data_IF_090863367892
#
_entry.id   IF_090863367892
#
_cell.length_a   1.000
_cell.length_b   1.000
_cell.length_c   1.000
_cell.angle_alpha   90.00
_cell.angle_beta   90.00
_cell.angle_gamma   90.00
#
_symmetry.space_group_name_H-M   'P 1'
#
loop_
_entity.id
_entity.type
_entity.pdbx_description
1 polymer ?
#
# COMPACT_ATOMS: atom_id res chain seq x y z
N UNK A 1 -2.68 -0.52 42.70
CA UNK A 1 -1.97 0.44 42.08
C UNK A 1 -2.98 0.27 40.72
N UNK A 2 -3.85 1.66 40.25
CA UNK A 2 -4.33 1.49 39.50
C UNK A 2 -3.57 1.87 38.16
N UNK A 3 -3.87 1.12 37.01
CA UNK A 3 -3.10 1.24 35.95
C UNK A 3 -4.05 3.05 35.50
N UNK A 4 -2.99 3.67 34.59
CA UNK A 4 -3.54 5.18 34.20
C UNK A 4 -4.00 4.96 32.91
N UNK A 5 -5.34 5.20 32.64
CA UNK A 5 -6.26 5.19 31.54
C UNK A 5 -5.66 6.14 30.66
N UNK A 6 -5.07 5.95 29.54
CA UNK A 6 -4.00 6.28 28.81
C UNK A 6 -4.95 6.83 27.21
N UNK A 7 -6.25 7.47 27.62
CA UNK A 7 -7.22 8.66 26.47
C UNK A 7 -6.36 9.74 26.43
N UNK A 8 -5.28 9.71 25.71
CA UNK A 8 -4.53 11.31 25.37
C UNK A 8 -5.47 12.06 24.49
N UNK A 9 -6.01 12.85 25.36
CA UNK A 9 -6.85 14.15 25.35
C UNK A 9 -6.72 14.92 23.52
N UNK A 10 -7.47 14.44 22.42
CA UNK A 10 -7.07 14.85 21.27
C UNK A 10 -7.69 16.24 21.64
N UNK A 11 -6.97 17.42 21.01
CA UNK A 11 -7.11 18.64 21.35
C UNK A 11 -8.57 19.15 20.06
N UNK A 12 -9.16 19.61 21.06
CA UNK A 12 -10.21 20.44 19.96
C UNK A 12 -9.82 21.10 18.83
N UNK A 13 -10.23 20.44 17.45
CA UNK A 13 -9.63 20.79 16.54
C UNK A 13 -9.16 20.10 15.21
N UNK A 14 -8.42 18.89 15.74
CA UNK A 14 -8.24 17.79 15.19
C UNK A 14 -8.70 17.31 14.08
N UNK A 15 -8.65 17.20 12.75
CA UNK A 15 -9.80 15.86 11.70
C UNK A 15 -9.57 14.70 12.53
N UNK A 16 -10.59 14.00 12.34
CA UNK A 16 -10.92 13.10 12.85
C UNK A 16 -9.83 11.71 12.60
N UNK A 17 -9.75 12.01 11.27
CA UNK A 17 -8.68 11.13 9.88
C UNK A 17 -7.04 11.31 9.97
N UNK A 18 -6.70 11.63 11.43
CA UNK A 18 -5.37 11.88 11.61
C UNK A 18 -3.81 10.81 12.16
N UNK A 19 -3.30 11.12 11.60
CA UNK A 19 -2.29 9.78 12.62
C UNK A 19 -2.18 10.28 13.41
N UNK A 20 -1.89 8.88 14.31
CA UNK A 20 -1.31 9.01 15.98
C UNK A 20 0.29 10.28 15.55
N UNK A 21 0.73 10.46 16.66
CA UNK A 21 2.10 10.45 16.93
C UNK A 21 2.88 9.69 17.24
N UNK A 22 2.44 8.48 18.30
CA UNK A 22 3.33 7.84 18.27
C UNK A 22 2.86 6.25 17.74
N UNK A 23 3.55 5.92 16.75
CA UNK A 23 3.09 4.55 16.26
C UNK A 23 4.28 3.60 16.99
N UNK A 24 3.63 2.60 17.29
CA UNK A 24 4.31 1.13 18.10
C UNK A 24 5.38 1.04 16.86
N UNK A 25 6.83 1.05 17.44
CA UNK A 25 8.18 0.05 16.67
C UNK A 25 7.49 -0.52 15.38
N UNK A 26 8.47 -0.68 14.12
CA UNK A 26 8.56 -1.21 13.34
C UNK A 26 9.93 -2.03 12.97
N UNK A 27 10.24 -3.12 12.42
CA UNK A 27 11.02 -3.99 11.80
C UNK A 27 11.45 -3.26 11.11
N UNK A 28 10.70 -2.91 9.82
CA UNK A 28 11.51 -2.13 8.73
C UNK A 28 12.25 -0.66 8.94
N UNK A 29 11.95 -0.25 10.18
CA UNK A 29 11.84 1.73 10.46
C UNK A 29 13.56 1.53 11.67
N UNK A 30 13.84 0.36 12.06
CA UNK A 30 14.93 -0.37 13.01
C UNK A 30 16.43 0.44 12.41
N UNK A 31 16.53 0.66 10.86
CA UNK A 31 17.74 1.48 10.50
C UNK A 31 17.59 2.85 10.46
N UNK A 32 16.56 3.35 10.94
CA UNK A 32 16.07 4.43 11.06
C UNK A 32 17.26 6.01 11.14
N UNK A 33 17.26 6.43 9.84
CA UNK A 33 18.29 7.56 9.38
C UNK A 33 18.09 9.13 9.86
N UNK A 34 18.89 9.62 10.36
CA UNK A 34 19.01 11.21 10.54
C UNK A 34 17.58 11.68 9.66
N UNK A 35 17.73 11.32 8.18
CA UNK A 35 16.50 11.42 7.02
C UNK A 35 15.49 11.55 7.88
N UNK A 36 15.05 10.02 8.58
CA UNK A 36 13.60 10.34 8.90
C UNK A 36 12.63 11.52 9.52
N UNK A 37 13.76 12.42 10.12
CA UNK A 37 13.37 13.11 11.25
C UNK A 37 13.85 14.63 10.13
N UNK A 38 14.17 14.73 8.58
CA UNK A 38 14.91 15.95 8.76
C UNK A 38 13.74 17.08 8.37
N UNK A 39 14.22 18.15 8.38
CA UNK A 39 13.53 19.55 7.98
C UNK A 39 14.34 20.28 7.02
N UNK A 40 14.16 20.59 5.90
CA UNK A 40 15.29 21.23 5.28
C UNK A 40 15.30 22.57 5.18
N UNK A 41 14.31 22.94 6.38
CA UNK A 41 14.65 24.66 6.94
C UNK A 41 13.74 24.60 8.22
N UNK A 42 14.58 25.84 9.47
CA UNK A 42 13.72 25.44 10.28
C UNK A 42 12.25 26.69 10.14
N UNK A 43 12.11 27.32 9.55
CA UNK A 43 10.87 28.09 9.06
C UNK A 43 10.44 27.00 7.48
N UNK A 44 8.75 27.12 7.27
CA UNK A 44 8.06 27.18 6.10
C UNK A 44 8.62 27.78 5.52
N UNK A 45 9.01 27.29 4.28
CA UNK A 45 9.15 28.16 3.32
C UNK A 45 7.42 29.21 3.28
N UNK A 46 7.88 30.37 2.34
CA UNK A 46 6.50 31.19 2.88
C UNK A 46 5.81 31.01 0.86
N UNK A 47 6.52 29.92 0.37
CA UNK A 47 5.67 29.68 -1.20
C UNK A 47 6.33 28.56 -1.88
N UNK A 48 5.93 27.52 -2.39
CA UNK A 48 6.22 26.72 -3.24
C UNK A 48 4.95 26.65 -4.64
N UNK A 49 5.44 26.17 -5.39
CA UNK A 49 4.73 26.00 -6.83
C UNK A 49 4.06 24.33 -6.55
N UNK A 50 4.65 23.25 -6.11
CA UNK A 50 3.67 22.63 -5.64
C UNK A 50 4.38 21.79 -4.40
N UNK A 51 2.85 21.27 -3.41
CA UNK A 51 3.25 21.22 -2.24
C UNK A 51 2.49 19.89 -2.32
N UNK A 52 3.25 18.71 -1.75
CA UNK A 52 2.99 17.26 -1.37
C UNK A 52 2.73 16.81 -0.12
N UNK A 53 1.26 16.46 0.29
CA UNK A 53 1.01 16.16 1.73
C UNK A 53 1.57 14.89 2.26
N UNK A 54 2.40 14.37 2.19
CA UNK A 54 2.76 12.94 2.87
C UNK A 54 4.30 12.46 1.80
N UNK A 55 4.93 12.16 3.19
CA UNK A 55 5.87 11.72 2.54
C UNK A 55 6.17 9.73 2.67
N UNK A 56 5.08 9.37 2.22
CA UNK A 56 4.86 8.09 1.63
C UNK A 56 5.86 7.69 0.19
N UNK A 57 5.76 6.33 0.06
CA UNK A 57 6.01 5.89 -1.52
C UNK A 57 5.39 6.56 -2.32
N UNK A 58 3.80 6.88 -2.20
CA UNK A 58 3.06 7.85 -2.95
C UNK A 58 3.93 9.16 -3.26
N UNK A 59 4.02 9.96 -2.43
CA UNK A 59 4.44 11.51 -2.28
C UNK A 59 5.85 11.47 -2.72
N UNK A 60 6.68 10.80 -2.40
CA UNK A 60 8.39 10.64 -3.01
C UNK A 60 8.78 9.97 -3.95
N UNK A 61 7.20 9.20 -5.06
CA UNK A 61 7.80 8.79 -6.15
C UNK A 61 6.85 10.00 -6.59
N UNK A 62 5.84 10.74 -6.11
CA UNK A 62 5.52 11.73 -7.15
C UNK A 62 6.61 12.89 -7.21
N UNK A 63 7.24 13.35 -6.34
CA UNK A 63 8.66 14.17 -6.18
C UNK A 63 9.52 13.76 -6.97
N UNK A 64 10.06 12.12 -6.95
CA UNK A 64 10.40 11.72 -8.10
C UNK A 64 10.69 12.17 -9.22
N UNK A 65 9.94 11.97 -9.78
CA UNK A 65 9.06 12.06 -11.29
C UNK A 65 8.71 13.18 -11.77
N UNK A 66 8.68 14.33 -10.51
CA UNK A 66 8.60 16.01 -10.75
C UNK A 66 9.88 16.24 -10.73
N UNK A 67 10.95 15.92 -10.47
CA UNK A 67 12.49 16.37 -10.22
C UNK A 67 13.04 15.72 -11.44
N UNK A 68 12.23 14.54 -12.06
CA UNK A 68 13.06 13.89 -13.83
C UNK A 68 12.87 14.77 -14.37
N UNK A 69 12.06 15.51 -14.86
CA UNK A 69 11.60 16.67 -15.90
C UNK A 69 12.04 17.93 -15.83
N UNK A 70 13.55 17.37 -16.62
CA UNK A 70 13.99 18.76 -16.88
C UNK A 70 13.80 19.84 -17.68
N UNK A 71 12.47 19.85 -17.96
CA UNK A 71 11.80 21.31 -18.68
C UNK A 71 11.36 22.15 -17.57
N UNK A 72 11.49 21.63 -15.85
CA UNK A 72 11.21 22.06 -14.89
C UNK A 72 11.94 22.46 -14.05
N UNK A 73 11.67 23.74 -14.03
CA UNK A 73 12.35 24.52 -12.43
C UNK A 73 11.18 25.33 -11.59
N UNK A 74 10.57 24.04 -11.09
CA UNK A 74 9.25 24.81 -10.40
C UNK A 74 9.82 24.29 -8.74
N UNK A 75 9.59 24.65 -7.45
CA UNK A 75 9.71 24.63 -6.05
C UNK A 75 8.45 23.61 -5.57
N UNK A 76 9.35 22.58 -5.01
CA UNK A 76 8.23 21.60 -4.47
C UNK A 76 8.74 21.20 -2.96
N UNK A 77 7.97 21.54 -2.16
CA UNK A 77 7.84 20.74 -0.24
C UNK A 77 6.97 19.98 -0.39
N UNK A 78 7.52 19.21 0.59
CA UNK A 78 6.74 17.97 1.25
C UNK A 78 6.53 18.27 2.33
N UNK A 79 5.49 18.29 2.94
CA UNK A 79 4.77 18.25 3.66
C UNK A 79 4.61 16.54 4.85
N UNK A 80 4.85 16.27 6.04
CA UNK A 80 5.34 15.09 6.62
C UNK A 80 4.28 15.26 7.94
N UNK A 81 3.47 14.21 8.25
CA UNK A 81 2.46 14.73 9.50
C UNK A 81 3.87 14.29 10.85
N UNK A 82 4.35 12.92 9.99
CA UNK A 82 5.33 12.42 10.79
C UNK A 82 6.67 12.02 10.44
N UNK A 83 7.52 10.93 10.86
CA UNK A 83 8.89 10.72 10.35
C UNK A 83 8.63 10.28 8.55
N UNK A 84 9.58 10.30 8.06
CA UNK A 84 9.34 9.87 6.32
C UNK A 84 9.65 8.46 6.70
N UNK A 85 8.30 7.65 5.66
CA UNK A 85 7.78 6.89 5.44
C UNK A 85 7.32 5.75 6.95
N UNK A 86 6.85 6.23 8.15
CA UNK A 86 6.21 5.85 8.97
C UNK A 86 4.72 5.52 8.79
N UNK A 87 4.38 5.74 8.07
CA UNK A 87 3.10 5.47 7.55
C UNK A 87 3.07 3.86 6.72
N UNK A 88 1.70 3.50 6.15
CA UNK A 88 1.76 2.19 5.40
C UNK A 88 2.93 1.64 4.56
N UNK A 89 4.05 3.01 4.26
CA UNK A 89 5.20 2.39 3.42
C UNK A 89 6.36 1.59 4.27
N UNK A 90 6.13 2.12 5.78
CA UNK A 90 7.21 1.25 5.90
C UNK A 90 6.63 0.14 7.13
N UNK A 91 5.41 -0.20 6.93
CA UNK A 91 4.59 -1.15 8.09
C UNK A 91 4.29 -1.95 6.92
N UNK A 92 4.31 -2.25 5.43
CA UNK A 92 3.72 -3.21 4.76
C UNK A 92 4.68 -5.07 4.79
N UNK A 93 4.54 -5.23 4.12
CA UNK A 93 5.03 -7.07 3.93
C UNK A 93 6.36 -6.80 2.87
N UNK A 94 6.43 -5.53 2.33
CA UNK A 94 7.85 -5.76 1.33
C UNK A 94 7.47 -6.11 0.20
N UNK A 95 6.57 -6.47 -0.26
CA UNK A 95 5.82 -7.54 -1.95
C UNK A 95 4.97 -6.74 -2.45
N UNK A 96 5.89 -6.77 -3.63
CA UNK A 96 5.93 -6.31 -4.79
C UNK A 96 5.33 -7.16 -6.03
N UNK A 97 3.94 -7.52 -5.73
CA UNK A 97 3.65 -8.76 -6.91
C UNK A 97 2.36 -8.39 -7.62
N UNK A 98 2.22 -8.94 -8.93
CA UNK A 98 0.80 -8.75 -9.53
C UNK A 98 -0.63 -9.45 -8.99
N UNK A 99 -1.39 -9.02 -8.95
CA UNK A 99 -2.83 -9.88 -7.85
C UNK A 99 -3.09 -10.41 -9.07
N UNK A 100 -3.42 -11.48 -8.93
CA UNK A 100 -3.84 -12.23 -10.41
C UNK A 100 -5.79 -13.07 -9.83
N UNK A 101 -5.01 -13.20 -8.53
CA UNK A 101 -6.48 -13.75 -8.15
C UNK A 101 -7.47 -13.28 -7.07
N UNK A 102 -6.50 -12.37 -6.52
CA UNK A 102 -7.35 -11.32 -5.65
C UNK A 102 -8.74 -10.32 -6.31
N UNK A 103 -7.87 -9.41 -6.98
CA UNK A 103 -8.65 -8.39 -7.04
C UNK A 103 -9.19 -8.31 -8.62
N UNK A 104 -8.21 -8.85 -9.59
CA UNK A 104 -8.59 -8.91 -11.21
C UNK A 104 -9.66 -9.69 -11.52
N UNK A 105 -9.95 -10.63 -10.66
CA UNK A 105 -11.36 -11.48 -11.40
C UNK A 105 -12.16 -11.04 -10.82
N UNK A 106 -12.21 -9.89 -9.90
CA UNK A 106 -13.55 -8.60 -9.12
C UNK A 106 -13.79 -7.58 -10.33
N UNK A 107 -12.03 -7.52 -10.60
CA UNK A 107 -12.66 -6.07 -12.19
C UNK A 107 -13.35 -6.75 -13.28
N UNK A 108 -12.77 -7.84 -13.74
CA UNK A 108 -13.46 -9.01 -14.89
C UNK A 108 -14.78 -8.75 -14.92
N UNK A 109 -15.03 -9.12 -13.41
CA UNK A 109 -16.88 -9.41 -13.27
C UNK A 109 -17.32 -7.92 -13.75
N UNK A 110 -16.84 -7.21 -13.09
CA UNK A 110 -17.57 -5.52 -12.69
C UNK A 110 -17.18 -4.59 -14.44
N UNK A 111 -16.42 -4.56 -14.93
CA UNK A 111 -16.10 -3.84 -16.07
C UNK A 111 -15.65 -4.21 -17.03
N UNK A 112 -15.76 -5.73 -17.11
CA UNK A 112 -15.50 -6.57 -18.24
C UNK A 112 -13.89 -6.96 -18.68
N UNK A 113 -13.17 -8.34 -19.51
CA UNK A 113 -11.99 -8.42 -19.21
C UNK A 113 -11.03 -7.96 -19.36
N UNK A 114 -10.77 -7.29 -20.24
CA UNK A 114 -10.00 -6.05 -20.73
C UNK A 114 -9.74 -4.91 -19.68
N UNK A 115 -10.88 -4.47 -18.67
CA UNK A 115 -10.36 -3.82 -17.72
C UNK A 115 -9.66 -4.30 -15.91
N UNK A 116 -9.92 -5.97 -16.07
CA UNK A 116 -8.91 -6.60 -15.56
C UNK A 116 -7.75 -6.80 -16.15
N UNK A 117 -7.32 -7.16 -17.22
CA UNK A 117 -6.24 -6.97 -17.94
C UNK A 117 -5.10 -5.69 -17.93
N UNK A 118 -6.10 -4.71 -17.85
CA UNK A 118 -5.10 -3.14 -17.78
C UNK A 118 -4.57 -3.41 -16.53
N UNK A 119 -5.20 -3.50 -15.30
CA UNK A 119 -4.66 -3.61 -13.93
C UNK A 119 -3.96 -4.52 -14.14
N UNK A 120 -3.73 -5.84 -14.67
CA UNK A 120 -2.48 -6.52 -14.43
C UNK A 120 -1.14 -6.39 -15.33
N UNK A 121 -1.78 -5.93 -16.50
CA UNK A 121 -0.30 -5.02 -17.42
C UNK A 121 0.23 -4.11 -16.96
N UNK A 122 -0.68 -3.20 -15.83
CA UNK A 122 -0.07 -2.06 -15.13
C UNK A 122 0.74 -2.57 -13.76
N UNK A 123 0.27 -3.73 -13.23
CA UNK A 123 1.19 -4.09 -12.32
C UNK A 123 2.52 -4.56 -12.41
N UNK A 124 2.44 -5.55 -13.66
CA UNK A 124 3.28 -6.26 -14.30
C UNK A 124 4.51 -4.97 -14.05
N UNK A 125 4.25 -3.93 -15.01
CA UNK A 125 4.61 -3.00 -15.75
C UNK A 125 5.45 -2.21 -14.70
N UNK A 126 4.86 -1.79 -13.67
CA UNK A 126 5.40 -1.07 -12.35
C UNK A 126 6.38 -1.83 -11.77
N UNK A 127 6.02 -3.72 -11.33
CA UNK A 127 7.69 -4.24 -11.13
C UNK A 127 8.38 -4.27 -11.94
N UNK A 128 8.43 -4.13 -13.23
CA UNK A 128 9.46 -3.82 -14.15
C UNK A 128 9.98 -2.64 -14.06
N UNK A 129 9.15 -1.42 -13.83
CA UNK A 129 10.21 -0.44 -13.61
C UNK A 129 11.05 -0.15 -12.64
N UNK A 130 10.30 -0.77 -11.14
CA UNK A 130 11.01 -0.73 -9.71
C UNK A 130 12.31 -1.11 -9.90
N UNK A 131 12.50 -2.47 -10.22
CA UNK A 131 13.77 -3.08 -10.94
C UNK A 131 14.50 -2.35 -11.43
N UNK A 132 13.81 -1.62 -12.77
CA UNK A 132 15.09 -0.79 -13.29
C UNK A 132 15.73 -0.04 -13.08
N UNK A 133 14.80 0.97 -12.16
CA UNK A 133 15.33 1.86 -11.07
C UNK A 133 16.21 1.70 -10.21
N UNK A 134 15.81 0.46 -9.78
CA UNK A 134 16.95 0.03 -8.54
C UNK A 134 18.14 -1.00 -8.80
N UNK A 135 18.18 -1.19 -10.15
CA UNK A 135 19.23 -1.68 -11.00
C UNK A 135 19.91 -0.47 -11.41
N UNK A 136 19.61 0.41 -12.07
CA UNK A 136 20.08 1.76 -12.56
C UNK A 136 20.64 2.51 -11.29
N UNK A 137 20.32 2.75 -10.42
CA UNK A 137 20.69 3.83 -9.12
C UNK A 137 21.77 2.61 -7.98
N UNK A 138 21.57 1.68 -8.53
CA UNK A 138 22.12 0.73 -7.40
C UNK A 138 21.42 0.70 -6.18
N UNK A 139 20.77 0.88 -6.03
CA UNK A 139 19.96 1.06 -4.75
C UNK A 139 20.30 -0.35 -3.83
N UNK A 140 20.62 -0.27 -2.12
CA UNK A 140 20.37 -1.65 -1.79
C UNK A 140 18.82 -1.39 -0.96
N UNK A 141 18.57 -2.11 -1.43
CA UNK A 141 17.23 -2.36 -0.59
C UNK A 141 16.25 -3.83 0.00
N UNK A 142 17.45 -4.62 -0.84
CA UNK A 142 16.86 -5.83 -0.47
C UNK A 142 16.47 -6.52 -1.47
N UNK A 143 16.19 -5.51 -2.88
CA UNK A 143 15.05 -6.65 -4.05
C UNK A 143 15.88 -7.44 -4.29
N UNK A 144 14.58 -8.58 -4.52
CA UNK A 144 14.76 -9.95 -5.17
C UNK A 144 13.56 -9.76 -5.80
N UNK A 145 13.87 -10.38 -7.55
CA UNK A 145 12.90 -10.74 -8.09
C UNK A 145 12.69 -12.21 -7.97
N UNK A 146 11.58 -12.83 -8.19
CA UNK A 146 11.71 -14.06 -7.80
C UNK A 146 9.69 -14.32 -8.31
N UNK A 147 9.42 -15.63 -7.87
CA UNK A 147 8.04 -16.42 -8.34
C UNK A 147 6.90 -15.78 -6.66
N UNK A 148 6.26 -15.86 -6.80
CA UNK A 148 5.14 -15.60 -5.92
C UNK A 148 4.45 -16.68 -5.82
N UNK A 149 3.73 -17.27 -5.03
CA UNK A 149 3.39 -18.81 -5.00
C UNK A 149 1.85 -18.13 -4.06
N UNK A 150 0.75 -18.46 -5.06
CA UNK A 150 -0.49 -18.65 -4.57
C UNK A 150 -0.83 -19.97 -4.78
N UNK A 151 -1.49 -20.13 -3.30
CA UNK A 151 -1.50 -21.22 -2.67
C UNK A 151 -2.85 -21.48 -1.69
N UNK A 152 -3.73 -22.74 -2.41
CA UNK A 152 -4.88 -22.97 -1.83
C UNK A 152 -4.85 -24.28 -1.24
N UNK A 153 -5.73 -24.58 0.36
CA UNK A 153 -5.38 -25.80 1.07
C UNK A 153 -7.03 -26.15 0.95
N UNK A 154 -7.84 -25.55 0.38
CA UNK A 154 -9.23 -25.59 0.49
C UNK A 154 -10.30 -25.83 -0.62
N UNK A 155 -10.54 -27.16 -0.71
CA UNK A 155 -11.20 -27.76 -2.25
C UNK A 155 -11.81 -26.42 -2.58
N UNK A 156 -12.91 -25.93 -1.86
CA UNK A 156 -13.91 -24.96 -2.87
C UNK A 156 -13.15 -24.03 -3.17
N UNK A 157 -12.06 -23.50 -2.26
CA UNK A 157 -11.25 -22.31 -2.82
C UNK A 157 -10.42 -22.28 -3.94
N UNK A 158 -9.76 -23.68 -3.99
CA UNK A 158 -8.96 -24.52 -5.04
C UNK A 158 -9.32 -24.35 -6.47
N UNK A 159 -11.18 -24.57 -6.68
CA UNK A 159 -11.71 -25.00 -7.31
C UNK A 159 -11.91 -23.51 -8.41
N UNK A 160 -12.48 -22.48 -7.22
CA UNK A 160 -12.49 -21.65 -7.57
C UNK A 160 -11.17 -20.77 -8.56
N UNK A 161 -10.10 -20.40 -8.06
CA UNK A 161 -8.83 -20.33 -8.45
C UNK A 161 -8.52 -21.13 -9.59
N UNK A 162 -8.97 -22.65 -9.93
CA UNK A 162 -8.46 -23.19 -11.08
C UNK A 162 -9.62 -22.68 -12.10
N UNK A 163 -10.90 -22.29 -11.93
CA UNK A 163 -11.86 -21.65 -13.05
C UNK A 163 -11.46 -20.15 -13.09
N UNK A 164 -11.19 -19.38 -12.29
CA UNK A 164 -10.63 -17.80 -12.65
C UNK A 164 -8.99 -18.07 -13.17
N UNK A 165 -7.70 -19.18 -13.23
CA UNK A 165 -7.18 -19.24 -14.03
C UNK A 165 -7.11 -19.85 -15.44
N UNK A 166 -8.43 -20.63 -15.68
CA UNK A 166 -8.96 -21.28 -17.12
C UNK A 166 -9.48 -20.08 -17.87
N UNK A 167 -10.42 -18.97 -17.33
CA UNK A 167 -11.00 -17.70 -17.97
C UNK A 167 -9.75 -16.70 -18.04
N UNK A 168 -9.07 -16.46 -17.54
CA UNK A 168 -7.71 -15.35 -17.64
C UNK A 168 -7.11 -16.49 -18.99
N UNK A 169 -6.85 -17.37 -19.01
CA UNK A 169 -6.55 -18.42 -20.11
C UNK A 169 -6.97 -17.94 -21.59
N UNK A 170 -8.33 -18.20 -21.79
CA UNK A 170 -9.45 -17.95 -22.24
C UNK A 170 -9.46 -16.89 -22.90
N UNK A 171 -9.33 -15.63 -22.24
CA UNK A 171 -9.06 -14.41 -22.91
C UNK A 171 -7.47 -14.41 -24.04
N UNK A 172 -7.06 -15.34 -23.21
CA UNK A 172 -5.65 -14.99 -24.56
C UNK A 172 -4.71 -13.62 -23.86
N UNK A 173 -4.73 -13.63 -22.96
CA UNK A 173 -3.81 -12.62 -22.14
C UNK A 173 -2.78 -12.56 -22.31
N UNK A 174 -1.62 -12.24 -22.88
CA UNK A 174 -0.30 -12.12 -22.87
C UNK A 174 0.28 -12.41 -21.59
N UNK A 175 0.12 -11.80 -20.61
CA UNK A 175 0.78 -11.87 -19.06
C UNK A 175 0.53 -13.85 -18.79
N UNK A 176 -0.63 -14.14 -19.35
CA UNK A 176 -0.71 -15.63 -18.34
C UNK A 176 0.70 -16.56 -19.00
N UNK A 177 1.31 -16.29 -19.83
CA UNK A 177 2.56 -17.04 -20.12
C UNK A 177 3.14 -17.22 -19.35
N UNK A 178 3.29 -16.42 -18.69
CA UNK A 178 4.18 -16.38 -17.02
C UNK A 178 3.70 -16.69 -15.86
N UNK A 179 2.49 -17.10 -16.02
CA UNK A 179 1.24 -18.04 -15.02
C UNK A 179 1.40 -19.34 -15.03
N UNK A 180 1.64 -20.09 -14.06
CA UNK A 180 1.87 -21.71 -13.94
C UNK A 180 0.68 -22.06 -13.12
N UNK A 181 -0.36 -23.20 -13.01
CA UNK A 181 -0.94 -23.45 -11.96
C UNK A 181 -0.88 -25.45 -12.13
N UNK A 182 -0.87 -25.33 -10.47
CA UNK A 182 -0.79 -26.91 -10.14
C UNK A 182 -1.85 -27.49 -9.84
N UNK A 183 -2.11 -29.04 -9.93
CA UNK A 183 -3.00 -29.31 -9.22
C UNK A 183 -2.99 -30.64 -8.84
N UNK A 184 -3.42 -31.48 -7.77
CA UNK A 184 -2.94 -32.78 -7.82
C UNK A 184 -2.21 -33.03 -6.52
N UNK A 185 -2.02 -34.50 -6.13
CA UNK A 185 -1.10 -35.00 -5.12
C UNK A 185 0.33 -34.78 -5.04
N UNK A 186 0.84 -34.02 -5.81
CA UNK A 186 2.56 -33.11 -5.98
C UNK A 186 2.25 -31.75 -5.70
N UNK A 187 1.23 -30.82 -5.11
CA UNK A 187 1.22 -29.81 -4.88
C UNK A 187 2.27 -29.31 -3.49
N UNK A 188 1.73 -30.12 -2.50
CA UNK A 188 3.00 -29.79 -1.49
C UNK A 188 4.01 -29.88 -1.79
N UNK A 189 5.00 -30.82 -2.45
CA UNK A 189 5.98 -31.20 -2.56
C UNK A 189 6.51 -29.66 -3.68
N UNK A 190 5.82 -28.96 -4.68
CA UNK A 190 5.89 -27.91 -5.64
C UNK A 190 6.24 -26.47 -4.64
N UNK A 191 5.15 -26.44 -3.70
CA UNK A 191 5.31 -25.63 -2.69
C UNK A 191 5.28 -24.92 -1.39
N UNK A 192 5.90 -26.42 -1.16
CA UNK A 192 6.50 -26.30 0.68
C UNK A 192 5.02 -26.34 1.51
N UNK A 193 3.87 -26.23 1.02
CA UNK A 193 2.73 -25.64 1.99
C UNK A 193 1.91 -27.01 2.79
N UNK A 194 1.86 -27.46 3.25
CA UNK A 194 1.25 -28.40 4.02
C UNK A 194 0.00 -28.24 3.63
N UNK A 195 -0.87 -29.69 3.14
CA UNK A 195 -2.26 -29.56 3.01
C UNK A 195 -2.86 -29.26 1.34
N UNK A 196 -1.74 -28.08 1.16
CA UNK A 196 -1.95 -27.52 -0.65
C UNK A 196 -2.60 -28.71 -1.42
N UNK A 197 -3.59 -28.19 -1.89
CA UNK A 197 -4.57 -28.64 -3.02
C UNK A 197 -4.50 -28.02 -4.35
N UNK A 198 -4.02 -27.38 -4.78
CA UNK A 198 -3.71 -26.06 -5.44
C UNK A 198 -2.66 -25.00 -5.58
N UNK A 199 -1.92 -24.58 -6.04
CA UNK A 199 -0.72 -23.51 -6.68
C UNK A 199 -0.90 -23.09 -7.70
N UNK A 200 -0.82 -21.96 -7.76
CA UNK A 200 -0.04 -20.93 -8.92
C UNK A 200 1.10 -20.18 -8.41
N UNK A 201 1.78 -19.98 -9.96
CA UNK A 201 3.30 -19.43 -9.62
C UNK A 201 3.28 -18.60 -10.76
N UNK A 202 4.16 -17.51 -10.38
CA UNK A 202 4.03 -16.26 -11.31
C UNK A 202 5.26 -15.09 -10.90
N UNK A 203 5.93 -13.89 -11.68
CA UNK A 203 6.75 -13.51 -11.60
C UNK A 203 6.42 -12.28 -10.30
N UNK A 204 7.34 -12.04 -9.12
CA UNK A 204 7.23 -10.82 -8.02
C UNK A 204 7.87 -10.60 -7.92
N UNK A 205 8.09 -9.28 -7.03
CA UNK A 205 9.32 -8.91 -5.99
C UNK A 205 8.96 -8.48 -4.95
N UNK A 206 9.97 -9.07 -4.30
CA UNK A 206 10.18 -7.99 -2.49
C UNK A 206 11.08 -7.59 -2.66
N UNK A 207 11.41 -6.53 -1.30
CA UNK A 207 12.04 -5.57 -1.08
C UNK A 207 11.93 -5.16 0.38
N UNK A 208 12.87 -4.28 0.55
CA UNK A 208 12.91 -3.64 2.15
C UNK A 208 12.26 -2.00 1.77
N UNK A 209 10.89 -2.01 1.61
CA UNK A 209 10.57 -0.80 1.02
C UNK A 209 10.69 1.02 1.83
N UNK A 210 11.44 0.95 3.62
CA UNK A 210 11.96 2.09 3.90
C UNK A 210 13.50 2.23 3.20
N UNK A 211 14.24 1.23 2.72
CA UNK A 211 15.51 1.68 2.52
C UNK A 211 15.92 2.07 0.84
N UNK A 212 14.39 1.62 -0.09
CA UNK A 212 13.85 2.32 -1.19
C UNK A 212 14.10 3.74 -1.33
N UNK A 213 12.89 3.98 0.02
CA UNK A 213 12.55 5.48 0.28
C UNK A 213 12.86 6.37 0.62
N UNK A 214 14.19 5.70 1.59
CA UNK A 214 15.28 6.79 2.08
C UNK A 214 16.56 7.04 1.21
N UNK A 215 16.63 6.04 0.26
CA UNK A 215 17.73 6.24 -1.43
C UNK A 215 17.12 7.42 -1.94
N UNK A 216 15.65 7.69 -2.58
CA UNK A 216 15.03 8.37 -3.16
C UNK A 216 14.53 9.80 -2.49
N UNK A 217 14.44 9.63 -0.91
CA UNK A 217 14.85 10.64 0.05
C UNK A 217 15.94 11.64 0.10
N UNK A 218 16.99 10.77 0.06
CA UNK A 218 18.49 11.73 -0.37
C UNK A 218 18.34 11.97 -1.48
N UNK A 219 18.33 11.47 -2.73
CA UNK A 219 18.26 12.10 -3.87
C UNK A 219 17.32 13.52 -4.13
N UNK A 220 16.16 13.40 -3.73
CA UNK A 220 15.15 14.40 -3.37
C UNK A 220 15.72 15.72 -2.95
N UNK A 221 16.34 15.60 -1.96
CA UNK A 221 17.44 16.11 -0.97
C UNK A 221 18.61 17.15 -1.98
N UNK A 222 19.33 16.34 -2.37
CA UNK A 222 20.32 16.61 -3.22
C UNK A 222 19.85 17.45 -4.60
N UNK A 223 18.37 17.53 -4.79
CA UNK A 223 18.17 17.73 -6.40
C UNK A 223 17.44 19.28 -5.53
N UNK A 224 17.43 19.82 -4.05
CA UNK A 224 16.70 21.03 -3.63
C UNK A 224 15.38 20.78 -3.33
N UNK A 225 14.80 19.66 -3.36
CA UNK A 225 13.31 19.64 -2.39
C UNK A 225 13.37 19.79 -1.16
N UNK A 226 12.30 20.68 -0.70
CA UNK A 226 11.96 21.36 0.72
C UNK A 226 11.27 19.86 1.43
N UNK A 227 11.75 19.54 2.26
CA UNK A 227 10.96 18.14 3.24
C UNK A 227 11.01 18.96 4.44
N UNK A 228 9.91 18.85 5.02
CA UNK A 228 9.23 19.08 6.16
C UNK A 228 8.52 18.14 7.08
N UNK A 229 9.50 17.21 7.87
CA UNK A 229 8.53 16.29 8.66
C UNK A 229 8.27 17.28 10.20
N UNK A 230 7.11 16.01 10.54
CA UNK A 230 6.42 16.53 11.97
C UNK A 230 5.76 17.79 11.31
N UNK A 231 5.25 18.26 10.54
CA UNK A 231 4.53 18.85 9.86
C UNK A 231 3.34 18.91 9.33
N UNK A 232 2.45 18.21 10.55
CA UNK A 232 1.01 17.70 9.61
C UNK A 232 0.12 19.12 8.88
N UNK A 233 -0.42 18.34 8.23
CA UNK A 233 -1.26 19.86 7.33
C UNK A 233 -2.67 19.41 7.70
N UNK A 234 -3.01 20.75 8.28
CA UNK A 234 -4.57 20.81 8.93
C UNK A 234 -5.31 21.30 8.63
N UNK A 235 -5.12 22.09 7.27
CA UNK A 235 -6.30 22.75 5.99
C UNK A 235 -5.73 23.01 4.86
N UNK A 236 -6.01 22.87 4.05
CA UNK A 236 -5.83 23.77 2.24
C UNK A 236 -7.01 24.17 1.69
N UNK A 237 -7.01 25.18 2.10
CA UNK A 237 -8.13 26.61 1.54
C UNK A 237 -7.41 27.20 0.06
N UNK A 238 -8.29 27.60 -1.23
CA UNK A 238 -7.82 28.73 -1.98
C UNK A 238 -8.04 29.53 -1.35
N UNK A 239 -6.82 30.79 -1.72
CA UNK A 239 -6.37 32.18 -1.71
C UNK A 239 -7.62 32.85 -3.28
N UNK A 240 -7.73 34.53 -2.69
CA UNK A 240 -8.46 34.73 -3.96
C UNK A 240 -7.47 35.36 -5.41
N UNK A 241 -6.39 34.93 -5.32
CA UNK A 241 -5.52 35.11 -6.26
C UNK A 241 -5.01 33.57 -7.34
N UNK A 242 -5.88 32.72 -6.36
CA UNK A 242 -5.92 31.18 -7.37
C UNK A 242 -5.04 29.85 -6.74
N UNK A 243 -4.26 30.76 -5.74
CA UNK A 243 -3.19 29.49 -5.13
C UNK A 243 -3.56 28.73 -3.79
N UNK A 244 -3.33 28.55 -3.06
CA UNK A 244 -3.69 27.35 -1.96
C UNK A 244 -3.07 28.34 -0.44
N UNK A 245 -3.62 28.49 0.23
CA UNK A 245 -3.46 28.82 2.02
C UNK A 245 -2.89 27.14 2.21
N UNK A 246 -2.13 27.13 2.63
CA UNK A 246 -1.50 25.42 3.32
C UNK A 246 -1.15 25.93 5.16
N UNK A 247 -2.41 25.44 5.56
CA UNK A 247 -1.73 25.31 7.22
C UNK A 247 -1.69 24.36 8.03
N UNK A 248 -0.34 24.40 8.98
CA UNK A 248 0.31 23.55 9.73
C UNK A 248 0.59 24.03 10.98
N UNK A 249 0.97 23.47 12.09
CA UNK A 249 0.84 23.88 13.35
C UNK A 249 1.85 24.65 13.53
N UNK A 250 2.99 24.42 12.50
CA UNK A 250 4.59 25.50 12.35
C UNK A 250 4.32 26.70 11.79
N UNK A 251 2.84 27.11 11.18
CA UNK A 251 2.83 27.76 10.48
C UNK A 251 2.00 27.92 9.23
N UNK A 252 1.65 28.76 8.53
CA UNK A 252 0.69 28.84 6.98
C UNK A 252 2.52 29.21 5.59
N UNK A 253 1.79 28.63 4.74
CA UNK A 253 2.58 28.30 3.64
C UNK A 253 1.90 28.60 2.18
N UNK A 254 1.93 29.20 1.29
CA UNK A 254 1.29 29.30 -0.36
C UNK A 254 2.06 28.02 -0.99
N UNK A 255 0.85 27.69 -1.74
CA UNK A 255 0.88 27.21 -2.99
C UNK A 255 0.29 27.08 -4.31
N UNK A 256 1.08 26.75 -5.26
CA UNK A 256 0.83 26.91 -6.47
C UNK A 256 -0.24 25.45 -7.05
N UNK A 257 -0.12 24.03 -6.07
CA UNK A 257 -0.49 23.17 -6.82
C UNK A 257 -0.37 22.25 -5.65
N UNK A 258 -1.23 21.18 -5.28
CA UNK A 258 -1.41 20.76 -4.21
C UNK A 258 -1.78 19.00 -4.49
N UNK A 259 -1.10 18.18 -4.08
CA UNK A 259 -1.08 16.73 -4.46
C UNK A 259 -1.12 16.01 -2.78
N UNK A 260 -2.33 15.24 -2.56
CA UNK A 260 -2.91 14.58 -1.57
C UNK A 260 -2.07 13.16 -1.92
N UNK A 261 -1.00 12.72 -1.33
CA UNK A 261 0.02 11.84 -0.92
C UNK A 261 -0.81 10.74 0.43
N UNK A 262 -1.87 11.60 1.21
CA UNK A 262 -1.85 10.92 2.64
C UNK A 262 -2.57 9.57 2.47
N UNK A 263 -2.74 8.60 1.65
CA UNK A 263 -3.69 7.50 1.70
C UNK A 263 -4.35 7.24 2.37
N UNK A 264 -4.60 6.71 3.71
CA UNK A 264 -5.27 6.40 4.16
C UNK A 264 -5.84 7.76 5.33
N UNK A 265 -5.51 8.50 5.34
CA UNK A 265 -5.82 10.09 5.63
C UNK A 265 -6.21 10.92 4.86
N UNK A 266 -6.46 10.52 3.71
CA UNK A 266 -7.08 11.50 2.67
C UNK A 266 -8.03 12.65 3.22
N UNK A 267 -9.20 11.89 3.78
CA UNK A 267 -10.48 12.53 4.35
C UNK A 267 -10.11 13.64 5.46
N UNK A 268 -8.64 13.89 6.01
CA UNK A 268 -8.22 14.90 7.00
C UNK A 268 -8.62 16.26 6.19
N UNK A 269 -7.95 16.08 4.76
CA UNK A 269 -8.16 17.44 4.14
C UNK A 269 -8.80 17.16 2.86
N UNK A 270 -9.55 16.70 2.61
CA UNK A 270 -10.45 16.25 1.02
C UNK A 270 -11.88 15.52 2.13
N UNK A 271 -12.70 16.08 2.91
CA UNK A 271 -14.04 15.56 3.52
C UNK A 271 -14.68 14.73 2.90
N UNK A 272 -14.53 15.12 1.37
CA UNK A 272 -15.93 14.23 0.16
C UNK A 272 -15.73 13.12 0.04
N UNK A 273 -14.34 12.61 0.52
CA UNK A 273 -13.35 11.32 0.43
C UNK A 273 -13.72 10.33 2.07
N UNK A 274 -14.56 11.11 2.52
CA UNK A 274 -14.93 10.96 4.10
C UNK A 274 -15.74 9.15 3.91
N UNK A 275 -15.85 8.66 2.87
CA UNK A 275 -16.83 7.38 3.02
C UNK A 275 -16.11 6.80 1.87
N UNK A 276 -15.25 7.41 0.81
CA UNK A 276 -14.25 6.57 0.39
C UNK A 276 -12.97 5.78 -0.05
N UNK A 277 -12.45 6.51 1.20
CA UNK A 277 -11.11 6.27 1.76
C UNK A 277 -11.44 5.60 3.37
N UNK A 278 -11.70 4.55 3.81
CA UNK A 278 -11.67 4.44 5.11
C UNK A 278 -10.17 3.86 5.52
N UNK A 279 -9.93 4.26 6.55
CA UNK A 279 -8.35 3.82 7.39
C UNK A 279 -8.81 2.38 7.57
N UNK A 280 -7.90 1.81 7.51
CA UNK A 280 -8.04 0.10 7.79
C UNK A 280 -6.95 -0.31 8.63
N UNK A 281 -6.72 -1.33 9.44
CA UNK A 281 -5.90 -1.77 10.40
C UNK A 281 -5.17 -2.88 9.64
N UNK A 282 -4.12 -3.40 9.81
CA UNK A 282 -3.57 -4.50 9.38
C UNK A 282 -2.20 -4.85 10.39
N UNK A 283 -2.18 -5.83 10.35
CA UNK A 283 -0.67 -6.51 11.12
C UNK A 283 0.25 -7.20 10.30
N UNK A 284 1.25 -7.43 10.78
CA UNK A 284 2.36 -7.99 10.17
C UNK A 284 3.61 -8.70 11.28
N UNK A 285 4.25 -9.29 11.13
CA UNK A 285 5.21 -9.81 12.04
C UNK A 285 6.48 -10.39 10.97
N UNK A 286 7.60 -10.41 11.94
CA UNK A 286 9.05 -10.64 11.44
C UNK A 286 9.09 -12.24 12.51
N UNK A 287 9.43 -13.42 11.54
CA UNK A 287 9.90 -14.58 12.36
C UNK A 287 11.09 -14.83 11.80
N UNK A 288 11.72 -15.09 12.99
CA UNK A 288 13.30 -15.39 13.20
C UNK A 288 13.09 -17.06 13.36
N UNK A 289 14.59 -17.99 12.80
CA UNK A 289 14.85 -18.82 13.20
C UNK A 289 16.29 -18.80 13.99
N UNK A 290 15.97 -18.99 15.31
CA UNK A 290 17.19 -19.25 16.49
C UNK A 290 18.21 -19.29 16.16
N UNK A 291 19.37 -18.49 16.73
CA UNK A 291 20.95 -18.71 16.39
C UNK A 291 21.61 -20.12 16.76
N UNK A 292 22.21 -20.83 15.42
CA UNK A 292 22.41 -22.50 15.69
C UNK A 292 20.97 -23.88 15.49
N UNK A 293 20.09 -22.45 15.23
CA UNK A 293 18.70 -23.64 14.40
C UNK A 293 18.78 -23.66 12.93
N UNK A 294 18.17 -24.68 12.15
CA UNK A 294 17.98 -24.59 10.70
C UNK A 294 16.75 -24.50 10.38
N UNK A 295 16.30 -23.89 9.23
CA UNK A 295 15.03 -24.15 9.02
C UNK A 295 15.08 -24.31 7.47
N UNK A 296 14.48 -24.84 6.24
CA UNK A 296 14.36 -24.79 5.08
C UNK A 296 14.65 -23.57 4.14
N UNK A 297 15.40 -23.40 2.72
CA UNK A 297 15.13 -22.16 1.80
C UNK A 297 14.26 -21.96 1.52
N UNK A 298 13.53 -21.47 1.71
CA UNK A 298 12.61 -20.77 0.80
C UNK A 298 12.76 -19.17 -0.01
N UNK A 299 13.22 -19.81 -1.17
CA UNK A 299 12.84 -18.85 -2.31
C UNK A 299 11.73 -17.81 -2.75
N UNK A 300 10.80 -18.76 -2.74
CA UNK A 300 9.15 -17.88 -3.03
C UNK A 300 8.91 -16.79 -2.48
N UNK A 301 8.11 -15.51 -2.32
CA UNK A 301 6.91 -15.42 -2.07
C UNK A 301 5.95 -15.86 -2.11
N UNK A 302 5.25 -15.89 -0.78
CA UNK A 302 3.57 -16.24 -0.84
C UNK A 302 2.23 -15.80 -0.33
N UNK A 303 0.85 -16.41 -1.02
CA UNK A 303 -0.16 -16.09 -0.54
C UNK A 303 -0.73 -17.26 -0.21
N UNK A 304 -0.79 -17.89 0.90
CA UNK A 304 -1.07 -19.23 1.53
C UNK A 304 -2.94 -18.68 2.03
N UNK A 305 -3.78 -20.00 1.42
CA UNK A 305 -5.37 -19.79 1.98
C UNK A 305 -5.41 -21.10 2.70
N UNK A 306 -5.52 -21.04 3.95
CA UNK A 306 -5.37 -21.94 4.74
C UNK A 306 -6.92 -22.95 5.17
N UNK A 307 -6.93 -24.34 5.19
CA UNK A 307 -7.89 -24.86 5.14
C UNK A 307 -9.52 -24.36 5.76
N UNK A 308 -9.30 -23.00 6.60
CA UNK A 308 -10.15 -22.54 6.93
C UNK A 308 -10.20 -20.94 6.09
N UNK A 309 -9.60 -20.88 4.69
CA UNK A 309 -9.88 -19.41 4.26
C UNK A 309 -8.99 -18.52 4.51
N UNK A 310 -8.08 -18.82 5.94
CA UNK A 310 -7.94 -17.49 6.61
C UNK A 310 -6.49 -16.90 5.35
N UNK A 311 -6.27 -16.35 4.78
CA UNK A 311 -5.79 -15.44 4.11
C UNK A 311 -3.96 -15.04 4.85
N UNK A 312 -2.68 -15.68 4.49
CA UNK A 312 -1.50 -15.20 5.11
C UNK A 312 -0.57 -14.69 3.85
N UNK A 313 -0.09 -13.67 3.67
CA UNK A 313 1.36 -13.39 2.66
C UNK A 313 2.56 -13.47 3.59
N UNK A 314 3.47 -14.23 2.91
CA UNK A 314 5.01 -14.30 3.21
C UNK A 314 5.98 -13.89 2.62
N UNK A 315 6.91 -13.30 2.91
CA UNK A 315 8.01 -12.38 2.29
C UNK A 315 9.56 -13.23 2.85
N UNK A 316 10.11 -14.04 2.22
CA UNK A 316 11.13 -14.44 2.82
C UNK A 316 12.20 -12.80 2.51
N UNK A 317 14.01 -12.99 3.17
CA UNK A 317 14.03 -11.87 3.82
C UNK A 317 15.92 -12.72 3.04
N UNK A 318 16.47 -11.87 3.20
CA UNK A 318 18.30 -12.34 2.57
C UNK A 318 19.01 -12.59 3.99
N UNK A 319 18.54 -12.01 5.23
CA UNK A 319 18.97 -12.40 6.43
C UNK A 319 18.26 -14.12 7.22
N UNK A 320 17.52 -14.09 6.15
CA UNK A 320 16.60 -15.61 6.57
C UNK A 320 16.10 -15.40 7.29
N UNK A 321 15.68 -14.27 7.87
CA UNK A 321 14.08 -14.25 8.60
C UNK A 321 12.89 -13.88 7.70
N UNK A 322 11.69 -13.62 8.06
CA UNK A 322 10.63 -13.67 7.20
C UNK A 322 9.76 -12.95 7.89
N UNK A 323 9.28 -11.84 7.05
CA UNK A 323 7.81 -11.14 6.75
C UNK A 323 6.51 -11.93 6.92
N UNK A 324 5.88 -11.38 7.68
CA UNK A 324 4.41 -12.32 7.73
C UNK A 324 3.40 -11.44 7.44
N UNK A 325 2.05 -11.64 7.40
CA UNK A 325 1.11 -10.53 7.58
C UNK A 325 0.12 -11.29 6.66
N UNK A 326 -0.99 -10.45 6.71
CA UNK A 326 -2.72 -11.20 6.54
C UNK A 326 -3.81 -11.24 7.58
N UNK A 327 -3.91 -12.45 8.00
CA UNK A 327 -4.93 -13.31 8.70
C UNK A 327 -6.26 -12.24 8.47
N UNK A 328 -6.61 -11.56 8.11
CA UNK A 328 -7.67 -10.95 7.92
C UNK A 328 -9.08 -11.51 8.40
N UNK A 329 -9.58 -12.72 7.87
CA UNK A 329 -10.51 -13.34 8.63
C UNK A 329 -10.74 -13.78 10.26
N UNK A 330 -9.53 -13.70 11.07
CA UNK A 330 -9.17 -13.65 12.05
C UNK A 330 -9.57 -12.34 12.87
N UNK A 331 -9.38 -11.37 12.83
CA UNK A 331 -9.84 -10.15 13.24
C UNK A 331 -10.78 -9.42 12.07
N UNK A 332 -11.47 -9.66 11.51
CA UNK A 332 -12.54 -8.82 10.99
C UNK A 332 -13.84 -9.07 11.54
N UNK A 333 -14.12 -10.18 12.31
CA UNK A 333 -15.34 -9.78 13.66
C UNK A 333 -14.85 -8.89 14.33
N UNK A 334 -14.15 -8.53 14.49
CA UNK A 334 -14.13 -6.92 15.69
C UNK A 334 -13.56 -5.95 14.75
N UNK A 335 -14.44 -5.38 14.24
CA UNK A 335 -14.74 -4.27 13.55
C UNK A 335 -13.65 -3.11 14.38
N UNK A 336 -14.30 -2.60 15.50
CA UNK A 336 -13.57 -1.54 16.44
C UNK A 336 -11.78 -1.84 16.24
N UNK A 337 -11.08 -3.05 16.37
CA UNK A 337 -9.97 -3.16 16.12
C UNK A 337 -9.38 -2.39 14.69
N UNK A 338 -9.95 -2.55 13.74
CA UNK A 338 -9.47 -2.80 11.99
C UNK A 338 -9.98 -1.35 11.38
N UNK A 339 -11.15 -1.59 11.64
CA UNK A 339 -12.06 -0.30 10.39
C UNK A 339 -12.37 0.92 11.10
N UNK A 340 -11.91 2.07 10.17
CA UNK A 340 -12.17 3.60 10.58
C UNK A 340 -11.52 3.76 11.70
N UNK A 341 -10.42 3.17 11.87
CA UNK A 341 -8.86 3.09 12.73
C UNK A 341 -7.58 3.64 12.37
N UNK A 342 -7.02 4.87 12.69
CA UNK A 342 -6.10 4.95 12.38
C UNK A 342 -4.97 5.17 13.79
N UNK A 343 -5.32 4.11 14.87
CA UNK A 343 -4.06 4.13 15.70
C UNK A 343 -3.44 2.55 15.30
N UNK A 344 -2.47 2.81 15.06
CA UNK A 344 -1.11 1.98 14.91
C UNK A 344 -0.21 2.00 15.67
N UNK A 345 -0.54 2.53 17.09
CA UNK A 345 0.82 1.93 18.23
C UNK A 345 0.17 1.36 19.18
N UNK A 346 -1.26 0.31 18.99
CA UNK A 346 -1.70 -0.67 19.68
C UNK A 346 -2.03 -1.92 18.09
N UNK A 347 -1.65 -3.45 18.69
CA UNK A 347 -1.95 -4.12 17.78
C UNK A 347 -3.31 -4.37 17.64
N UNK A 348 -3.37 -5.73 16.52
CA UNK A 348 -5.07 -5.71 16.57
C UNK A 348 -5.00 -7.24 17.51
N UNK A 349 -5.37 -7.24 18.57
CA UNK A 349 -5.76 -7.94 19.57
C UNK A 349 -6.21 -8.97 19.34
N UNK A 350 -7.22 -9.13 18.79
CA UNK A 350 -7.45 -10.62 18.40
C UNK A 350 -6.57 -11.72 17.01
N UNK A 351 -5.62 -10.61 16.52
CA UNK A 351 -5.06 -11.61 16.17
C UNK A 351 -3.29 -11.46 16.25
N UNK A 352 -2.68 -10.91 17.05
CA UNK A 352 -1.55 -10.90 17.46
C UNK A 352 -1.03 -12.20 17.51
N UNK A 353 -2.10 -13.58 18.30
CA UNK A 353 -1.37 -14.50 18.86
C UNK A 353 -1.46 -15.55 17.28
N UNK A 354 -2.25 -14.67 16.00
CA UNK A 354 -2.19 -15.84 14.98
C UNK A 354 -1.11 -16.36 14.38
N UNK A 355 0.10 -15.43 14.46
CA UNK A 355 1.67 -15.91 13.92
C UNK A 355 2.63 -16.76 14.81
N UNK A 356 1.70 -17.32 15.68
CA UNK A 356 2.58 -18.11 16.79
C UNK A 356 2.95 -19.67 16.30
N UNK A 357 3.66 -20.57 15.99
CA UNK A 357 4.57 -21.56 15.24
C UNK A 357 3.30 -21.37 14.19
N UNK A 358 3.57 -20.24 13.23
CA UNK A 358 2.97 -19.81 11.85
C UNK A 358 3.81 -21.05 10.90
N UNK A 359 4.92 -20.70 11.00
CA UNK A 359 6.51 -21.40 10.16
C UNK A 359 5.84 -22.69 10.26
N UNK A 360 5.94 -23.71 11.31
CA UNK A 360 5.92 -24.80 12.17
C UNK A 360 4.84 -25.44 11.72
N UNK A 361 3.40 -24.80 11.28
CA UNK A 361 2.35 -25.56 11.42
C UNK A 361 1.68 -25.77 9.97
N UNK A 362 2.66 -24.61 8.98
CA UNK A 362 2.03 -24.55 8.30
C UNK A 362 3.19 -24.75 6.27
N UNK A 363 4.46 -24.60 6.70
CA UNK A 363 5.28 -25.11 5.89
C UNK A 363 6.40 -26.45 6.71
N UNK A 364 6.63 -27.33 5.10
CA UNK A 364 7.28 -28.71 5.68
C UNK A 364 8.83 -28.35 6.00
N UNK A 365 9.25 -29.80 6.67
CA UNK A 365 10.62 -28.92 6.95
C UNK A 365 11.02 -28.12 8.50
N UNK A 366 9.44 -27.34 8.68
CA UNK A 366 9.84 -26.35 9.62
C UNK A 366 9.64 -26.84 11.28
N UNK A 367 9.00 -27.41 10.97
CA UNK A 367 8.73 -28.21 12.65
C UNK A 367 9.59 -28.09 13.88
N UNK A 368 10.85 -28.32 13.46
CA UNK A 368 12.16 -28.31 14.56
C UNK A 368 12.98 -27.16 14.13
N UNK A 369 12.51 -25.96 12.91
CA UNK A 369 13.34 -25.06 12.87
C UNK A 369 13.62 -23.64 14.33
N UNK A 370 12.22 -24.45 15.65
CA UNK A 370 12.58 -22.75 16.60
C UNK A 370 12.70 -21.90 15.89
N UNK A 371 11.66 -21.60 14.63
CA UNK A 371 11.25 -20.45 14.45
C UNK A 371 10.24 -19.41 15.43
N UNK A 372 10.34 -18.29 15.82
CA UNK A 372 9.46 -17.94 16.46
C UNK A 372 9.38 -16.02 15.85
N UNK A 373 8.51 -15.59 16.38
CA UNK A 373 7.63 -14.34 16.62
C UNK A 373 9.44 -13.51 16.73
N UNK A 374 9.86 -12.41 16.26
CA UNK A 374 10.83 -11.38 17.01
C UNK A 374 10.58 -9.94 16.90
N UNK A 375 9.16 -9.55 16.03
CA UNK A 375 8.54 -8.38 15.94
C UNK A 375 7.35 -8.59 15.26
N UNK A 376 6.54 -7.67 15.86
CA UNK A 376 4.96 -7.73 15.13
C UNK A 376 4.38 -6.19 15.64
N UNK A 377 3.90 -5.55 14.33
CA UNK A 377 3.39 -4.63 14.25
C UNK A 377 2.17 -4.19 13.22
N UNK A 378 1.58 -2.84 13.56
CA UNK A 378 0.48 -2.54 12.87
C UNK A 378 0.74 -1.46 11.95
N UNK A 379 -0.18 -1.21 10.95
CA UNK A 379 -0.24 -0.50 9.76
C UNK A 379 -1.32 -0.01 9.35
N UNK A 380 -1.62 1.24 8.87
CA UNK A 380 -3.00 1.77 8.54
C UNK A 380 -3.10 2.20 7.10
N UNK A 381 -3.82 1.39 6.39
CA UNK A 381 -4.08 1.12 4.52
C UNK A 381 -5.07 1.55 4.89
N UNK A 382 -5.19 2.69 3.52
CA UNK A 382 -6.53 2.98 2.79
C UNK A 382 -7.34 2.56 2.38
N UNK A 383 -8.35 1.92 2.55
CA UNK A 383 -9.36 1.55 1.22
C UNK A 383 -10.38 1.82 0.87
N UNK A 384 -10.41 1.72 -0.56
CA UNK A 384 -11.29 2.54 -0.98
C UNK A 384 -13.04 1.25 -0.79
N UNK A 385 -13.76 2.41 -1.28
CA UNK A 385 -15.17 2.02 -1.15
C UNK A 385 -15.54 0.97 -2.21
N UNK A 386 -15.05 1.44 -3.59
CA UNK A 386 -15.30 0.55 -4.38
C UNK A 386 -13.95 -0.45 -4.67
N UNK A 387 -13.14 -0.74 -3.91
CA UNK A 387 -11.54 -1.09 -4.24
C UNK A 387 -10.43 -0.89 -5.51
N UNK A 388 -10.47 0.26 -5.84
CA UNK A 388 -10.16 1.23 -6.50
C UNK A 388 -9.36 2.34 -5.83
N UNK A 389 -7.87 2.41 -6.15
CA UNK A 389 -7.26 3.81 -5.68
C UNK A 389 -8.04 4.77 -6.62
N UNK A 390 -7.79 5.80 -5.83
CA UNK A 390 -8.18 7.17 -6.32
C UNK A 390 -7.30 8.21 -6.59
N UNK A 391 -7.06 7.88 -8.29
CA UNK A 391 -6.04 8.96 -8.91
C UNK A 391 -6.30 9.96 -9.56
N UNK A 392 -5.67 11.20 -9.80
CA UNK A 392 -5.87 11.89 -10.56
C UNK A 392 -6.25 13.48 -9.99
N UNK A 393 -6.83 14.25 -10.55
CA UNK A 393 -7.20 15.84 -10.59
C UNK A 393 -8.25 15.91 -9.52
N UNK A 394 -8.46 16.28 -8.33
CA UNK A 394 -9.70 15.80 -7.44
C UNK A 394 -10.90 17.01 -8.05
N UNK A 395 -11.60 16.29 -8.39
CA UNK A 395 -13.25 16.52 -8.66
C UNK A 395 -13.55 18.17 -7.68
N UNK A 396 -13.88 19.00 -8.91
CA UNK A 396 -14.16 20.48 -8.47
C UNK A 396 -13.00 21.21 -7.85
N UNK A 397 -12.46 20.77 -7.06
CA UNK A 397 -11.16 21.51 -6.86
C UNK A 397 -9.40 21.90 -8.17
N UNK A 398 -9.45 22.56 -8.72
CA UNK A 398 -8.65 23.07 -9.97
C UNK A 398 -7.58 23.35 -8.95
N UNK A 399 -6.02 22.44 -9.58
CA UNK A 399 -5.11 22.80 -9.10
C UNK A 399 -4.77 21.46 -7.63
N UNK A 400 -5.46 20.75 -7.08
CA UNK A 400 -5.53 19.55 -6.55
C UNK A 400 -5.90 18.65 -7.27
N UNK A 401 -4.39 17.37 -6.55
CA UNK A 401 -4.64 15.77 -7.23
C UNK A 401 -4.26 15.36 -6.23
N UNK A 402 -5.04 13.79 -6.17
CA UNK A 402 -5.03 12.78 -5.42
C UNK A 402 -4.25 11.47 -5.91
N UNK A 403 -3.08 11.17 -5.18
CA UNK A 403 -2.94 9.79 -5.17
C UNK A 403 -2.73 8.63 -3.79
N UNK A 404 -4.12 7.72 -3.47
CA UNK A 404 -4.60 7.52 -2.37
C UNK A 404 -5.49 6.35 -2.45
N UNK A 405 -5.91 5.47 -1.01
CA UNK A 405 -6.55 4.82 -2.02
C UNK A 405 -6.45 3.30 -2.01
N UNK A 406 -5.15 2.84 -1.78
CA UNK A 406 -4.72 1.83 -2.41
C UNK A 406 -4.93 -0.03 -1.89
N UNK A 407 -5.96 0.16 -0.99
CA UNK A 407 -6.42 -1.28 -0.34
C UNK A 407 -5.58 -1.84 0.18
N UNK A 408 -4.67 -1.99 0.61
CA UNK A 408 -3.07 -2.56 1.14
C UNK A 408 -2.47 -3.28 0.10
N UNK A 409 -2.44 -2.90 -1.16
CA UNK A 409 -1.73 -3.16 -2.71
C UNK A 409 -1.03 -2.30 -3.46
N UNK A 410 -0.61 -1.35 -2.77
CA UNK A 410 0.22 -0.03 -3.27
C UNK A 410 1.45 -0.34 -4.11
N UNK A 411 2.41 -1.29 -3.51
CA UNK A 411 3.58 -1.43 -3.75
C UNK A 411 3.75 -1.94 -5.41
N UNK A 412 2.95 -2.72 -5.50
CA UNK A 412 2.52 -2.73 -7.28
C UNK A 412 1.92 -1.74 -8.20
N UNK A 413 1.69 -0.28 -7.80
CA UNK A 413 1.10 0.26 -8.32
C UNK A 413 1.23 1.40 -8.26
N UNK A 414 1.88 2.38 -7.35
CA UNK A 414 2.08 3.26 -6.58
C UNK A 414 3.65 3.87 -7.74
N UNK A 415 4.37 3.41 -8.23
CA UNK A 415 5.66 3.90 -8.78
C UNK A 415 4.91 4.57 -10.64
N UNK A 416 4.49 3.48 -11.28
CA UNK A 416 4.18 4.57 -12.35
C UNK A 416 2.62 5.31 -11.95
N UNK A 417 1.94 5.08 -11.49
CA UNK A 417 0.79 5.84 -10.88
C UNK A 417 1.52 7.07 -11.00
N UNK A 418 2.53 7.29 -9.85
CA UNK A 418 2.91 8.54 -9.54
C UNK A 418 3.97 9.02 -10.52
N UNK A 419 4.29 8.48 -11.60
CA UNK A 419 4.94 8.89 -12.90
C UNK A 419 3.60 9.56 -13.78
N UNK A 420 2.47 8.83 -14.00
CA UNK A 420 1.38 9.67 -14.75
C UNK A 420 0.99 10.96 -13.79
N UNK A 421 0.87 10.51 -12.70
CA UNK A 421 0.23 11.65 -11.74
C UNK A 421 0.71 13.22 -12.24
N UNK A 422 2.54 12.51 -12.08
CA UNK A 422 3.50 13.82 -12.07
C UNK A 422 2.92 14.62 -13.63
N UNK A 423 2.81 13.66 -14.50
CA UNK A 423 2.39 14.78 -15.45
C UNK A 423 1.06 15.27 -15.66
N UNK A 424 0.23 14.77 -14.99
CA UNK A 424 -0.84 15.50 -15.40
C UNK A 424 -0.63 16.77 -14.19
N UNK A 425 0.19 16.79 -13.36
CA UNK A 425 0.44 17.98 -12.37
C UNK A 425 1.24 18.76 -13.39
N UNK A 426 1.98 18.82 -13.97
CA UNK A 426 3.33 19.25 -14.36
C UNK A 426 2.66 19.96 -16.22
N UNK A 427 2.40 19.02 -16.85
CA UNK A 427 1.83 19.25 -18.58
C UNK A 427 0.56 19.68 -18.52
N UNK A 428 -0.41 19.19 -17.34
CA UNK A 428 -2.02 19.38 -17.43
C UNK A 428 -2.54 18.83 -18.65
N UNK A 429 -2.08 17.37 -18.72
CA UNK A 429 -2.65 16.31 -19.22
C UNK A 429 -4.06 15.81 -18.67
N UNK A 430 -5.02 15.42 -19.44
CA UNK A 430 -6.53 14.86 -18.93
C UNK A 430 -5.67 13.67 -18.37
N UNK A 431 -6.96 12.82 -17.60
CA UNK A 431 -6.24 11.34 -16.99
C UNK A 431 -6.61 10.63 -18.47
N UNK A 432 -7.18 10.81 -19.68
CA UNK A 432 -7.45 9.85 -20.52
C UNK A 432 -6.13 9.57 -21.38
N UNK A 433 -5.33 10.24 -21.22
CA UNK A 433 -4.04 10.72 -22.21
C UNK A 433 -2.71 10.42 -21.15
N UNK A 434 -3.12 9.47 -19.92
CA UNK A 434 -2.22 8.56 -19.16
C UNK A 434 -1.94 6.90 -19.41
N UNK A 435 -1.58 6.51 -18.85
CA UNK A 435 -1.15 5.24 -19.09
C UNK A 435 -1.84 4.41 -17.86
N UNK A 436 -2.79 4.91 -16.71
CA UNK A 436 -3.24 4.56 -15.78
C UNK A 436 -4.50 3.74 -16.26
N UNK A 437 -4.48 2.47 -15.94
CA UNK A 437 -6.17 1.69 -15.39
C UNK A 437 -7.27 2.92 -15.66
N UNK A 438 -8.07 2.44 -16.48
CA UNK A 438 -9.48 3.42 -16.32
C UNK A 438 -10.07 3.38 -14.82
N UNK A 439 -10.13 2.34 -14.52
CA UNK A 439 -10.67 2.43 -12.96
C UNK A 439 -10.56 2.95 -11.69
N UNK A 440 -8.66 3.63 -12.12
CA UNK A 440 -7.84 4.21 -10.72
C UNK A 440 -8.38 5.88 -11.13
N UNK A 441 -9.35 6.11 -12.07
CA UNK A 441 -9.71 7.37 -11.96
C UNK A 441 -10.34 7.93 -11.05
N UNK A 442 -9.89 8.98 -10.25
CA UNK A 442 -11.12 9.51 -9.21
C UNK A 442 -11.75 10.50 -10.00
N UNK A 443 -13.19 10.38 -9.45
CA UNK A 443 -14.18 11.18 -10.21
C UNK A 443 -15.44 11.39 -9.11
N UNK A 444 -15.89 12.50 -9.71
CA UNK A 444 -17.47 12.63 -9.16
C UNK A 444 -18.29 11.92 -8.67
N UNK A 445 -18.80 11.19 -10.04
CA UNK A 445 -19.28 9.58 -9.58
C UNK A 445 -19.22 9.16 -8.17
N UNK A 446 -18.16 8.29 -8.52
CA UNK A 446 -17.21 7.43 -7.30
C UNK A 446 -17.42 8.27 -6.15
N UNK A 447 -17.09 9.53 -5.68
CA UNK A 447 -17.48 10.29 -4.56
C UNK A 447 -19.03 9.79 -4.48
N UNK A 448 -19.43 10.69 -5.38
CA UNK A 448 -21.23 10.67 -4.69
C UNK A 448 -21.54 9.24 -4.57
N UNK A 449 -21.10 8.00 -5.51
CA UNK A 449 -21.54 6.27 -4.90
C UNK A 449 -21.24 5.61 -3.64
N UNK A 450 -20.01 6.26 -3.16
CA UNK A 450 -19.51 6.03 -1.55
C UNK A 450 -20.55 7.03 -0.60
N UNK A 451 -20.87 7.88 -1.08
CA UNK A 451 -21.10 9.09 -0.05
C UNK A 451 -23.04 8.49 -0.05
N UNK A 452 -23.45 8.20 -1.28
CA UNK A 452 -25.09 8.13 -1.10
C UNK A 452 -25.65 6.32 -0.90
N UNK A 453 -24.20 5.65 -0.75
CA UNK A 453 -24.25 4.67 -0.12
C UNK A 453 -24.10 4.02 0.94
N UNK A 454 -24.72 2.50 1.25
CA UNK A 454 -24.56 2.23 2.30
C UNK A 454 -23.05 1.24 2.91
N UNK A 455 -22.50 1.69 3.97
CA UNK A 455 -20.94 0.79 4.34
C UNK A 455 -21.34 -0.74 3.77
N UNK A 456 -22.34 -1.32 3.54
CA UNK A 456 -22.00 -2.82 3.63
C UNK A 456 -22.25 -3.15 2.03
N UNK A 457 -22.75 -1.92 1.16
CA UNK A 457 -22.80 -1.83 -0.25
C UNK A 457 -20.97 -2.00 -0.83
N UNK A 458 -20.86 -1.43 -0.20
CA UNK A 458 -19.06 -0.84 -0.19
C UNK A 458 -18.26 -2.88 -0.48
N UNK A 459 -17.23 -3.05 -1.23
CA UNK A 459 -15.97 -3.74 -0.78
C UNK A 459 -15.32 -4.13 0.79
N UNK A 460 -15.27 -2.86 1.26
CA UNK A 460 -14.34 -3.03 2.44
C UNK A 460 -15.30 -4.09 3.30
N UNK A 461 -16.69 -3.85 3.68
CA UNK A 461 -17.44 -4.56 4.46
C UNK A 461 -18.58 -5.60 3.87
N UNK A 462 -18.59 -5.16 2.97
CA UNK A 462 -19.76 -5.83 1.77
C UNK A 462 -19.36 -7.32 1.39
N UNK A 463 -19.76 -7.77 0.64
CA UNK A 463 -19.83 -9.05 0.12
C UNK A 463 -19.78 -8.78 -1.24
N UNK A 464 -18.85 -8.07 -1.86
CA UNK A 464 -18.55 -8.22 -3.02
C UNK A 464 -19.48 -8.21 -4.18
N UNK A 465 -20.77 -7.43 -3.82
CA UNK A 465 -21.79 -7.55 -4.60
C UNK A 465 -21.75 -6.39 -5.39
N UNK A 466 -21.02 -5.37 -5.31
CA UNK A 466 -20.92 -3.56 -6.24
C UNK A 466 -21.17 -3.69 -7.69
N UNK A 467 -21.79 -3.45 -8.18
CA UNK A 467 -22.23 -3.81 -9.67
C UNK A 467 -21.75 -1.94 -10.11
N UNK A 468 -20.62 -1.83 -10.89
CA UNK A 468 -20.07 -0.93 -11.41
C UNK A 468 -20.88 -0.59 -12.85
N UNK A 469 -22.08 -1.14 -13.46
CA UNK A 469 -22.61 -0.87 -14.31
C UNK A 469 -23.63 0.31 -13.97
N UNK A 470 -22.64 1.31 -14.41
CA UNK A 470 -22.97 2.38 -14.92
C UNK A 470 -21.98 3.22 -15.86
N UNK A 471 -22.56 4.41 -16.84
CA UNK A 471 -21.40 4.60 -17.92
C UNK A 471 -20.61 5.80 -17.09
#
# INVERSE_FOLDING_TARGET
MAIPDGTASRTAGTPKCMPVSNPADCFWQEDATELREHRSSEQLPEYSDIVIVGAGFAGLSTAHHLTRDASISKSICILEARGVCSGATGRNGGHCRPDFYGHIPTYMDRAGARAGAEIAEFEIANLRAIKKVIEQEKIDCDFTLTRSMDVWCNEESAKKAEAVYQRMVSENFEYMDDVVFYTGDKVPGICGVKGAIACASFTAGTMWPFKFLMHLTRQLLAAGINLQTYTPVTSVAADSAGDFIIATPRGKMRAGKVVHASNAYASALLPEYGKNIIPCKGICCRIAVPEGDTAPLLNNSYITRTQDNTLSYFVPRPDGSIVVGGAASVFRPFKDQWYDNVDDSVLIDSAKDYYEDYMQRTYSGWEKSGAKISNIWTGVMGYSYDSNPHIGKVPSKDGQFILAGFNGHGMPVIWLAAKELARMVIQGIQFEETKLPRLFQTSQFRIDLAQNGKEEDGDILGTGKFSTTKP
#
